data_IF_132183499983
#
_entry.id   IF_132183499983
#
_cell.length_a   1.000
_cell.length_b   1.000
_cell.length_c   1.000
_cell.angle_alpha   90.00
_cell.angle_beta   90.00
_cell.angle_gamma   90.00
#
_symmetry.space_group_name_H-M   'P 1'
#
loop_
_entity.id
_entity.type
_entity.pdbx_description
1 polymer ?
#
# COMPACT_ATOMS: atom_id res chain seq x y z
N UNK A 1 18.66 -1.75 5.51
CA UNK A 1 17.74 -0.75 5.76
C UNK A 1 17.94 0.50 7.22
N UNK A 2 17.94 1.20 5.99
CA UNK A 2 17.99 2.31 7.74
C UNK A 2 16.97 3.46 7.59
N UNK A 3 16.69 3.68 9.16
CA UNK A 3 15.94 4.71 9.96
C UNK A 3 16.54 5.93 9.56
N UNK A 4 15.90 7.20 9.41
CA UNK A 4 16.49 8.61 9.12
C UNK A 4 15.73 9.05 9.99
N UNK A 5 16.16 10.20 11.10
CA UNK A 5 15.54 11.04 11.70
C UNK A 5 16.53 12.48 10.88
N UNK A 6 15.62 13.47 10.29
CA UNK A 6 15.81 14.38 9.60
C UNK A 6 16.36 15.61 10.66
N UNK A 7 17.61 16.34 10.42
CA UNK A 7 17.66 17.76 11.22
C UNK A 7 16.97 18.65 10.61
N UNK A 8 16.29 19.97 11.06
CA UNK A 8 15.81 21.19 10.84
C UNK A 8 16.97 21.94 10.30
N UNK A 9 16.94 21.85 9.02
CA UNK A 9 18.03 22.64 8.02
C UNK A 9 17.11 23.71 8.50
N UNK A 10 16.31 24.49 8.15
CA UNK A 10 15.42 25.68 8.11
C UNK A 10 16.24 26.50 9.56
N UNK A 11 16.77 26.14 10.26
CA UNK A 11 16.97 26.46 11.86
C UNK A 11 18.65 26.82 11.59
N UNK A 12 19.14 26.22 10.78
CA UNK A 12 20.92 26.59 10.21
C UNK A 12 20.78 28.18 9.22
N UNK A 13 22.41 28.68 9.55
CA UNK A 13 22.66 29.95 8.94
C UNK A 13 22.82 29.17 7.24
N UNK A 14 22.51 30.42 6.61
CA UNK A 14 22.82 29.91 4.99
C UNK A 14 24.50 29.46 4.99
N UNK A 15 25.45 29.53 4.79
CA UNK A 15 26.83 29.05 5.60
C UNK A 15 26.52 27.51 6.05
N UNK A 16 26.14 27.99 6.75
CA UNK A 16 25.92 26.24 7.63
C UNK A 16 24.81 24.83 6.44
N UNK A 17 23.72 25.64 6.20
CA UNK A 17 23.32 24.72 5.10
C UNK A 17 23.63 24.50 3.96
N UNK A 18 24.84 25.29 3.61
CA UNK A 18 25.22 25.22 1.70
C UNK A 18 26.47 23.85 2.40
N UNK A 19 27.32 24.04 3.57
CA UNK A 19 28.04 22.79 4.19
C UNK A 19 27.46 21.77 4.05
N UNK A 20 26.32 21.83 4.93
CA UNK A 20 25.28 20.39 5.12
C UNK A 20 25.06 19.99 3.96
N UNK A 21 24.82 20.80 2.82
CA UNK A 21 24.06 20.39 1.31
C UNK A 21 25.63 19.51 0.97
N UNK A 22 26.44 20.06 0.66
CA UNK A 22 28.10 19.59 0.12
C UNK A 22 28.25 18.29 0.86
N UNK A 23 28.11 18.32 2.35
CA UNK A 23 28.42 17.14 2.83
C UNK A 23 27.62 15.86 2.46
N UNK A 24 26.55 16.38 2.55
CA UNK A 24 25.13 15.24 2.07
C UNK A 24 25.64 14.80 0.25
N UNK A 25 25.61 15.79 -0.37
CA UNK A 25 26.25 15.06 -1.87
C UNK A 25 27.38 14.36 -1.69
N UNK A 26 28.67 14.87 -1.28
CA UNK A 26 29.40 14.31 -1.32
C UNK A 26 29.43 12.83 -0.35
N UNK A 27 28.55 12.55 0.57
CA UNK A 27 27.97 11.28 1.04
C UNK A 27 27.48 10.66 -0.40
N UNK A 28 26.37 10.89 -0.48
CA UNK A 28 25.42 9.98 -1.65
C UNK A 28 26.02 10.01 -3.06
N UNK A 29 27.15 10.58 -3.25
CA UNK A 29 28.09 10.30 -4.37
C UNK A 29 29.30 9.25 -4.23
N UNK A 30 29.46 9.20 -2.59
CA UNK A 30 30.44 7.87 -2.31
C UNK A 30 29.79 6.43 -2.26
N UNK A 31 28.51 6.53 -2.47
CA UNK A 31 27.34 4.97 -2.05
C UNK A 31 27.61 4.31 -3.43
N UNK A 32 28.36 3.20 -3.62
CA UNK A 32 28.96 2.16 -4.82
C UNK A 32 27.80 1.46 -4.72
N UNK A 33 26.47 1.48 -4.04
CA UNK A 33 25.01 0.13 -4.26
C UNK A 33 24.02 1.04 -4.47
N UNK A 34 23.00 0.45 -5.54
CA UNK A 34 21.62 1.27 -5.19
C UNK A 34 21.01 1.30 -4.00
N UNK A 35 20.33 2.49 -4.28
CA UNK A 35 19.89 2.84 -3.17
C UNK A 35 17.91 3.67 -3.56
N UNK A 36 17.53 3.41 -1.96
CA UNK A 36 16.29 3.79 -2.43
C UNK A 36 15.33 5.01 -1.31
N UNK A 37 15.30 6.27 -1.19
CA UNK A 37 14.04 7.23 -0.72
C UNK A 37 13.17 6.60 -0.24
N UNK A 38 12.64 6.65 1.12
CA UNK A 38 11.02 6.28 1.02
C UNK A 38 10.61 7.04 2.36
N UNK A 39 9.54 8.17 2.07
CA UNK A 39 8.61 8.71 3.39
C UNK A 39 7.48 7.85 3.44
N UNK A 40 7.78 7.84 4.54
CA UNK A 40 6.01 6.38 4.86
C UNK A 40 5.14 7.33 6.26
N UNK A 41 4.46 8.44 5.65
CA UNK A 41 3.38 8.88 6.47
C UNK A 41 2.45 7.61 7.17
N UNK A 42 2.38 8.04 8.50
CA UNK A 42 1.59 7.34 9.58
C UNK A 42 0.76 8.20 9.93
N UNK A 43 -0.70 7.62 10.58
CA UNK A 43 -1.49 8.31 11.21
C UNK A 43 -1.10 8.37 12.57
N UNK A 44 -0.75 9.52 13.44
CA UNK A 44 -0.18 8.87 15.00
C UNK A 44 -1.16 8.22 15.80
N UNK A 45 -1.16 6.95 16.32
CA UNK A 45 -2.27 6.58 17.45
C UNK A 45 -1.46 6.71 18.29
N UNK A 46 -2.20 7.78 19.05
CA UNK A 46 -1.43 8.45 20.33
C UNK A 46 -2.45 7.78 21.66
N UNK A 47 -3.38 6.63 21.15
CA UNK A 47 -4.49 6.43 22.08
C UNK A 47 -4.48 5.59 23.04
N UNK A 48 -3.33 4.43 22.62
CA UNK A 48 -2.94 3.50 23.59
C UNK A 48 -1.64 4.58 24.77
N UNK A 49 -1.15 5.44 24.24
CA UNK A 49 -0.52 6.25 24.83
C UNK A 49 -1.44 6.70 26.07
N UNK A 50 -2.20 7.43 25.45
CA UNK A 50 -3.35 8.21 26.49
C UNK A 50 -3.95 7.06 27.49
N UNK A 51 -4.39 5.91 26.96
CA UNK A 51 -4.69 4.83 27.66
C UNK A 51 -3.86 4.51 29.28
N UNK A 52 -2.56 4.38 28.28
CA UNK A 52 -1.66 4.00 29.69
C UNK A 52 -1.79 4.86 30.71
N UNK A 53 -1.32 6.55 30.37
CA UNK A 53 -1.50 7.64 31.02
C UNK A 53 -2.20 7.90 31.43
N UNK A 54 -3.79 7.67 31.41
CA UNK A 54 -4.60 7.71 32.23
C UNK A 54 -4.87 6.46 33.19
N UNK A 55 -3.92 5.46 33.26
CA UNK A 55 -4.00 4.79 34.19
C UNK A 55 -3.09 4.57 35.27
N UNK A 56 -1.54 5.66 34.74
CA UNK A 56 -0.69 6.35 35.99
C UNK A 56 -1.14 7.64 36.78
N UNK A 57 -2.44 8.12 35.95
CA UNK A 57 -3.19 9.35 36.60
C UNK A 57 -3.99 8.57 37.53
N UNK A 58 -4.92 7.62 37.67
CA UNK A 58 -5.69 6.98 38.53
C UNK A 58 -4.92 6.37 39.74
N UNK A 59 -3.60 6.15 39.66
CA UNK A 59 -2.60 6.13 40.55
C UNK A 59 -2.71 7.17 41.41
N UNK A 60 -2.35 8.46 40.83
CA UNK A 60 -1.66 9.47 41.34
C UNK A 60 -2.92 9.93 42.19
N UNK A 61 -4.08 9.64 41.97
CA UNK A 61 -5.62 10.19 42.69
C UNK A 61 -5.48 9.56 44.55
N UNK A 62 -5.19 9.02 44.71
CA UNK A 62 -4.76 8.70 46.26
C UNK A 62 -3.75 9.36 46.63
N UNK A 63 -2.29 9.47 45.62
CA UNK A 63 -1.32 10.17 46.66
C UNK A 63 -1.08 11.64 46.79
N UNK A 64 -1.49 12.23 45.14
CA UNK A 64 -1.53 13.67 45.26
C UNK A 64 -2.61 14.12 44.44
N UNK A 65 -3.67 14.37 44.73
CA UNK A 65 -5.04 15.08 44.20
C UNK A 65 -5.14 16.15 43.36
N UNK A 66 -4.00 17.03 44.01
CA UNK A 66 -4.31 18.67 43.06
C UNK A 66 -3.12 18.17 41.44
N UNK A 67 -2.14 17.33 41.80
CA UNK A 67 -1.35 16.42 40.65
C UNK A 67 -2.69 15.93 40.00
N UNK A 68 -3.41 15.20 40.40
CA UNK A 68 -4.31 14.18 39.45
C UNK A 68 -5.00 15.24 38.90
N UNK A 69 -5.84 15.96 39.11
CA UNK A 69 -6.98 17.06 38.39
C UNK A 69 -5.80 18.08 37.58
N UNK A 70 -4.58 18.79 37.94
CA UNK A 70 -3.87 18.92 36.75
C UNK A 70 -2.85 17.91 35.32
N UNK A 71 -2.81 16.79 35.84
CA UNK A 71 -2.41 16.03 35.18
C UNK A 71 -3.77 15.40 34.04
N UNK A 72 -4.65 14.85 34.66
CA UNK A 72 -5.75 14.53 33.73
C UNK A 72 -6.34 15.53 32.67
N UNK A 73 -6.64 17.05 32.85
CA UNK A 73 -6.59 18.19 32.46
C UNK A 73 -5.74 18.23 31.00
N UNK A 74 -4.51 17.87 31.33
CA UNK A 74 -2.85 17.75 30.50
C UNK A 74 -3.68 16.78 29.55
N UNK A 75 -3.59 15.22 29.66
CA UNK A 75 -4.19 14.08 28.90
C UNK A 75 -5.46 14.59 28.18
N UNK A 76 -6.05 15.20 29.10
CA UNK A 76 -7.61 15.51 27.59
C UNK A 76 -7.40 16.61 26.81
N UNK A 77 -6.73 17.51 27.57
CA UNK A 77 -6.42 18.46 26.52
C UNK A 77 -5.43 18.00 24.84
N UNK A 78 -4.57 16.99 25.32
CA UNK A 78 -3.78 16.05 24.46
C UNK A 78 -4.89 15.65 23.47
N UNK A 79 -5.46 14.60 24.17
CA UNK A 79 -6.82 13.99 23.45
C UNK A 79 -7.03 14.79 22.51
N UNK A 80 -7.76 16.13 22.59
CA UNK A 80 -8.59 16.86 22.07
C UNK A 80 -7.49 17.25 20.83
N UNK A 81 -6.22 18.01 21.15
CA UNK A 81 -5.27 18.60 20.03
C UNK A 81 -5.08 17.74 19.26
N UNK A 82 -5.10 16.12 19.40
CA UNK A 82 -4.59 15.25 18.08
C UNK A 82 -5.85 14.64 17.50
N UNK A 83 -7.08 14.74 18.50
CA UNK A 83 -8.06 14.65 17.35
C UNK A 83 -8.47 15.51 16.28
N UNK A 84 -8.31 16.96 16.55
CA UNK A 84 -8.92 17.83 16.02
C UNK A 84 -7.58 17.81 14.48
N UNK A 85 -6.51 17.61 15.09
CA UNK A 85 -5.43 18.35 13.88
C UNK A 85 -4.80 16.99 13.34
N UNK A 86 -5.35 15.58 13.43
CA UNK A 86 -5.01 14.55 12.92
C UNK A 86 -3.56 14.25 12.80
N UNK A 87 -2.73 14.36 13.42
CA UNK A 87 -0.94 14.53 13.76
C UNK A 87 -0.53 13.71 12.88
N UNK A 88 -0.03 13.51 11.95
CA UNK A 88 0.85 12.73 10.85
C UNK A 88 2.39 12.35 11.10
N UNK A 89 2.56 11.11 11.26
CA UNK A 89 4.19 11.15 11.86
C UNK A 89 4.54 11.04 10.90
N UNK A 90 5.81 11.03 10.27
CA UNK A 90 6.74 10.59 8.93
C UNK A 90 7.43 10.68 9.41
N UNK A 91 8.32 9.15 9.10
CA UNK A 91 9.19 8.17 8.89
C UNK A 91 9.94 8.26 7.55
N UNK A 92 11.29 8.65 7.43
CA UNK A 92 12.08 8.25 6.26
C UNK A 92 12.99 7.19 6.64
N UNK A 93 12.82 6.25 5.46
CA UNK A 93 13.74 5.30 5.20
C UNK A 93 14.57 4.86 3.84
N UNK A 94 15.95 4.86 4.63
CA UNK A 94 16.65 4.23 3.13
C UNK A 94 17.02 2.90 2.85
N UNK A 95 16.84 2.65 1.89
CA UNK A 95 16.85 0.77 1.21
C UNK A 95 17.76 0.82 0.78
N UNK A 96 18.63 -0.10 1.03
CA UNK A 96 19.84 -0.29 0.19
C UNK A 96 19.69 -1.62 -0.53
N UNK A 97 20.18 -1.73 -2.34
CA UNK A 97 20.00 -2.76 -2.70
C UNK A 97 21.24 -3.26 -3.40
N UNK A 98 21.62 -4.46 -3.31
CA UNK A 98 22.89 -5.09 -4.40
C UNK A 98 22.46 -5.77 -5.23
N UNK A 99 22.85 -6.10 -5.96
CA UNK A 99 22.72 -7.69 -7.06
C UNK A 99 24.47 -8.05 -7.01
N UNK A 100 24.24 -8.68 -6.20
CA UNK A 100 25.82 -9.27 -5.94
C UNK A 100 26.12 -10.17 -7.08
N UNK A 101 25.18 -11.18 -7.71
CA UNK A 101 26.43 -11.19 -9.59
C UNK A 101 26.46 -10.29 -10.28
N UNK A 102 26.09 -9.31 -10.32
CA UNK A 102 26.02 -7.75 -11.13
C UNK A 102 27.41 -7.14 -10.57
N UNK A 103 27.68 -7.49 -9.24
CA UNK A 103 28.58 -6.65 -8.21
C UNK A 103 30.05 -7.23 -8.62
N UNK A 104 29.70 -8.40 -8.22
CA UNK A 104 31.10 -9.64 -8.64
C UNK A 104 31.56 -9.38 -10.34
N UNK A 105 30.83 -9.14 -11.41
CA UNK A 105 31.26 -8.70 -12.64
C UNK A 105 31.30 -7.50 -12.94
N UNK A 106 31.30 -6.69 -12.32
CA UNK A 106 31.94 -5.37 -12.47
C UNK A 106 33.01 -5.27 -11.46
N UNK A 107 33.31 -6.27 -10.58
CA UNK A 107 34.69 -6.08 -10.16
C UNK A 107 35.54 -6.71 -10.92
N UNK A 108 35.07 -7.99 -11.72
CA UNK A 108 35.80 -8.80 -12.60
C UNK A 108 36.52 -8.09 -13.54
N UNK A 109 35.56 -7.24 -14.17
CA UNK A 109 35.91 -6.10 -15.60
C UNK A 109 36.46 -4.84 -15.12
N UNK A 110 36.87 -4.67 -14.21
CA UNK A 110 37.44 -3.46 -13.77
C UNK A 110 39.66 -4.69 -13.53
N UNK A 111 39.39 -5.09 -14.53
CA UNK A 111 40.86 -5.59 -15.02
C UNK A 111 42.22 -4.72 -15.56
N UNK A 112 42.70 -4.03 -14.33
CA UNK A 112 44.15 -3.56 -14.64
C UNK A 112 44.79 -3.55 -16.62
N UNK A 113 44.65 -2.05 -16.64
CA UNK A 113 45.96 -1.46 -17.88
C UNK A 113 46.97 -1.60 -18.37
N UNK A 114 47.39 -3.22 -17.37
CA UNK A 114 48.81 -3.35 -17.60
C UNK A 114 48.64 -4.95 -18.61
N UNK A 115 48.86 -5.12 -20.19
CA UNK A 115 49.01 -5.84 -20.48
C UNK A 115 49.51 -7.18 -20.17
N UNK A 116 50.80 -6.79 -19.18
CA UNK A 116 51.35 -8.28 -18.36
C UNK A 116 50.49 -8.92 -17.24
N UNK A 117 50.01 -8.42 -16.86
CA UNK A 117 48.94 -8.62 -15.78
C UNK A 117 48.12 -9.72 -16.64
N UNK A 118 47.25 -8.74 -17.48
CA UNK A 118 46.40 -9.49 -18.40
C UNK A 118 46.42 -10.98 -18.97
N UNK A 119 47.66 -11.11 -19.48
CA UNK A 119 48.21 -12.11 -19.64
C UNK A 119 47.94 -13.24 -18.87
N UNK A 120 48.27 -13.28 -17.09
CA UNK A 120 48.98 -13.92 -16.42
C UNK A 120 47.34 -14.09 -15.89
N UNK A 121 46.66 -13.62 -15.56
CA UNK A 121 45.29 -13.51 -15.32
C UNK A 121 43.97 -14.14 -16.21
N UNK A 122 44.36 -14.16 -17.48
CA UNK A 122 44.00 -14.70 -18.31
C UNK A 122 43.87 -16.34 -18.44
N UNK A 123 45.11 -16.82 -17.51
CA UNK A 123 45.82 -18.23 -17.68
C UNK A 123 45.63 -18.94 -16.06
N UNK A 124 44.99 -18.00 -15.27
CA UNK A 124 44.94 -18.51 -13.80
C UNK A 124 43.35 -18.43 -13.34
N UNK A 125 42.07 -18.40 -14.09
CA UNK A 125 40.55 -19.06 -13.70
C UNK A 125 39.67 -18.02 -14.61
N UNK A 126 39.13 -18.60 -15.72
CA UNK A 126 38.23 -19.21 -16.21
C UNK A 126 36.96 -19.67 -14.86
N UNK A 127 36.48 -18.50 -14.70
CA UNK A 127 35.01 -18.67 -13.47
C UNK A 127 35.47 -19.58 -12.47
N UNK A 128 35.78 -19.00 -11.35
CA UNK A 128 35.17 -19.04 -9.97
C UNK A 128 33.48 -18.32 -10.07
N UNK A 129 32.88 -18.72 -10.11
CA UNK A 129 31.63 -19.01 -10.41
C UNK A 129 31.22 -18.90 -8.57
N UNK A 130 31.25 -18.00 -8.01
CA UNK A 130 31.36 -17.75 -5.85
C UNK A 130 30.15 -18.89 -5.90
N UNK A 131 30.14 -19.43 -4.81
CA UNK A 131 28.76 -20.37 -4.71
C UNK A 131 28.01 -19.29 -3.97
N UNK A 132 26.78 -19.48 -4.32
CA UNK A 132 25.27 -18.74 -3.76
C UNK A 132 25.40 -18.26 -2.83
N UNK A 133 25.94 -18.82 -1.46
CA UNK A 133 26.68 -18.64 -0.01
C UNK A 133 27.73 -17.76 -0.39
N UNK A 134 28.46 -17.89 -1.01
CA UNK A 134 29.81 -16.19 -0.86
C UNK A 134 29.05 -15.40 -1.78
N UNK A 135 28.14 -15.22 -2.92
CA UNK A 135 27.11 -14.32 -3.14
C UNK A 135 26.66 -13.82 -2.11
N UNK A 136 26.28 -14.04 -1.30
CA UNK A 136 24.94 -13.95 0.10
C UNK A 136 26.04 -13.02 0.89
N UNK A 137 27.34 -13.70 1.48
CA UNK A 137 28.10 -13.28 2.60
C UNK A 137 28.93 -12.06 1.57
N UNK A 138 29.00 -11.75 0.69
CA UNK A 138 29.44 -10.44 -0.14
C UNK A 138 28.70 -9.83 -0.43
N UNK A 139 27.10 -9.97 -0.71
CA UNK A 139 26.29 -9.18 -0.64
C UNK A 139 25.72 -8.77 1.21
N UNK A 140 26.09 -9.37 1.91
CA UNK A 140 25.98 -8.60 3.52
C UNK A 140 27.20 -7.44 3.34
N UNK A 141 28.32 -7.96 3.46
CA UNK A 141 29.25 -7.34 3.49
C UNK A 141 29.50 -6.02 2.97
N UNK A 142 28.73 -5.56 1.64
CA UNK A 142 29.02 -4.77 0.61
C UNK A 142 28.12 -3.72 1.27
N UNK A 143 26.38 -4.32 1.82
CA UNK A 143 25.54 -3.68 2.42
C UNK A 143 26.09 -3.22 3.71
N UNK A 144 26.81 -3.84 4.31
CA UNK A 144 27.02 -3.24 5.41
C UNK A 144 27.89 -2.41 5.57
N UNK A 145 29.33 -2.13 4.86
CA UNK A 145 30.08 -1.05 4.27
C UNK A 145 29.40 -0.31 3.77
N UNK A 146 28.48 -0.27 2.69
CA UNK A 146 27.26 1.11 2.45
C UNK A 146 26.53 1.69 3.56
N UNK A 147 26.43 0.60 4.53
CA UNK A 147 25.05 1.25 5.58
C UNK A 147 25.98 1.91 6.36
N UNK A 148 27.43 1.56 6.79
CA UNK A 148 28.21 2.21 7.54
C UNK A 148 28.85 3.39 6.95
N UNK A 149 28.90 3.70 5.82
CA UNK A 149 29.28 4.74 5.29
C UNK A 149 28.39 5.76 5.01
N UNK A 150 26.94 5.53 4.69
CA UNK A 150 25.94 6.12 5.06
C UNK A 150 26.05 7.10 6.24
N UNK A 151 25.48 6.04 7.00
CA UNK A 151 25.24 6.00 8.93
C UNK A 151 26.60 7.56 9.15
N UNK A 152 27.97 7.37 9.11
CA UNK A 152 28.74 8.53 9.03
C UNK A 152 29.04 9.51 7.97
N UNK A 153 28.35 9.61 7.32
CA UNK A 153 28.17 10.79 6.34
C UNK A 153 27.04 11.64 6.68
N UNK A 154 25.65 10.89 7.06
CA UNK A 154 24.56 11.25 7.18
C UNK A 154 25.16 12.14 8.81
N UNK A 155 25.65 11.71 10.05
CA UNK A 155 25.95 12.10 10.95
C UNK A 155 26.76 13.12 10.80
N UNK A 156 27.66 13.31 9.82
CA UNK A 156 28.48 14.85 9.71
C UNK A 156 27.68 16.06 9.20
N UNK A 157 26.54 15.57 8.49
CA UNK A 157 25.10 16.30 8.12
C UNK A 157 24.84 16.82 9.63
N UNK A 158 24.63 15.81 10.34
CA UNK A 158 23.72 16.30 11.78
C UNK A 158 22.45 15.14 11.33
N UNK A 159 22.64 14.55 10.33
CA UNK A 159 21.19 13.86 10.10
C UNK A 159 21.74 12.23 10.90
N UNK A 160 20.48 11.79 11.63
CA UNK A 160 20.69 10.75 12.52
C UNK A 160 19.96 9.61 12.01
N UNK A 161 20.86 8.34 11.07
CA UNK A 161 20.58 7.13 10.70
C UNK A 161 20.86 5.96 11.23
N UNK A 162 20.60 5.06 11.64
CA UNK A 162 20.81 3.95 11.92
C UNK A 162 19.68 2.60 11.65
N UNK A 163 20.43 1.70 11.56
CA UNK A 163 20.06 0.21 11.11
C UNK A 163 18.44 -0.42 11.72
N UNK A 164 17.61 -0.42 11.15
CA UNK A 164 16.40 -1.01 11.57
C UNK A 164 16.61 -2.36 11.76
N UNK A 165 16.07 -2.99 12.73
CA UNK A 165 16.15 -3.84 13.61
C UNK A 165 15.26 -5.05 12.12
N UNK A 166 15.18 -6.40 12.59
CA UNK A 166 14.10 -7.20 11.79
C UNK A 166 12.77 -6.99 12.13
N UNK A 167 12.28 -6.67 13.27
CA UNK A 167 11.12 -6.19 13.70
C UNK A 167 10.28 -5.03 13.51
N UNK A 168 11.04 -3.68 12.69
CA UNK A 168 11.17 -2.61 12.21
C UNK A 168 10.53 -2.53 11.10
N UNK A 169 11.60 -3.46 10.03
CA UNK A 169 11.50 -3.37 8.50
C UNK A 169 9.92 -4.41 8.51
N UNK A 170 9.92 -5.23 9.50
CA UNK A 170 8.31 -6.06 9.51
C UNK A 170 7.18 -4.66 9.57
N UNK A 171 7.42 -4.06 10.52
CA UNK A 171 6.40 -3.24 10.70
C UNK A 171 6.18 -2.29 9.57
N UNK A 172 7.28 -1.67 8.86
CA UNK A 172 7.11 -1.39 7.82
C UNK A 172 6.75 -1.56 6.56
N UNK A 173 7.71 -3.00 6.59
CA UNK A 173 6.14 -3.51 5.52
C UNK A 173 5.09 -4.26 5.53
N UNK A 174 4.41 -4.12 6.64
CA UNK A 174 3.26 -4.12 7.23
C UNK A 174 2.42 -3.09 6.58
N UNK A 175 2.34 -1.83 7.43
CA UNK A 175 2.11 -0.66 7.21
C UNK A 175 2.08 -0.31 5.30
N UNK A 176 3.25 -0.84 4.89
CA UNK A 176 3.03 -0.52 3.59
C UNK A 176 1.86 -1.06 3.06
N UNK A 177 1.70 -2.17 2.96
CA UNK A 177 0.70 -3.11 2.38
C UNK A 177 -0.73 -2.93 3.37
N UNK A 178 -0.92 -2.44 4.45
CA UNK A 178 -1.92 -2.32 4.26
C UNK A 178 -2.12 -0.60 3.68
N UNK A 179 -1.42 0.08 3.73
CA UNK A 179 -1.65 1.27 3.29
C UNK A 179 -1.96 1.17 1.40
N UNK A 180 -1.44 0.05 0.77
CA UNK A 180 -1.07 0.29 -0.70
C UNK A 180 -2.83 -0.77 -1.14
N UNK A 181 -3.37 -1.75 0.16
CA UNK A 181 -4.60 -2.23 -0.16
C UNK A 181 -5.66 -1.51 0.70
N UNK A 182 -5.02 -0.50 1.10
CA UNK A 182 -6.59 0.27 1.67
C UNK A 182 -7.02 1.14 0.43
N UNK A 183 -6.38 1.33 -0.67
CA UNK A 183 -6.41 1.81 -2.01
C UNK A 183 -7.28 0.93 -3.08
N UNK A 184 -6.89 -0.13 -2.94
CA UNK A 184 -7.55 -1.11 -3.97
C UNK A 184 -9.43 -1.83 -3.01
N UNK A 185 -9.49 -1.71 -1.33
CA UNK A 185 -10.81 -2.11 -1.07
C UNK A 185 -11.68 -0.49 -1.44
N UNK A 186 -12.45 -0.63 -2.63
CA UNK A 186 -13.60 0.14 -2.13
C UNK A 186 -14.67 -0.29 -0.72
N UNK A 187 -14.92 0.80 -0.54
CA UNK A 187 -16.04 0.39 0.73
C UNK A 187 -17.04 -0.67 0.44
N UNK A 188 -17.42 -0.28 -1.05
CA UNK A 188 -18.43 -0.91 -1.40
C UNK A 188 -17.84 -2.48 -1.55
N UNK A 189 -16.85 -2.62 -1.88
CA UNK A 189 -16.10 -4.31 -2.30
C UNK A 189 -16.26 -4.88 -0.64
N UNK A 190 -15.40 -4.09 0.07
CA UNK A 190 -15.09 -4.80 1.70
C UNK A 190 -16.25 -4.85 2.52
N UNK A 191 -17.59 -4.01 2.20
CA UNK A 191 -19.00 -3.97 2.27
C UNK A 191 -19.65 -5.82 1.82
N UNK A 192 -19.62 -5.80 0.50
CA UNK A 192 -19.98 -6.89 -0.46
C UNK A 192 -19.01 -8.62 0.25
N UNK A 193 -17.84 -8.33 0.24
CA UNK A 193 -17.15 -9.39 1.47
C UNK A 193 -16.99 -9.48 2.44
N UNK A 194 -18.03 -8.80 3.21
CA UNK A 194 -18.31 -9.13 4.28
C UNK A 194 -17.28 -8.75 5.47
N UNK A 195 -16.95 -7.78 5.11
CA UNK A 195 -15.38 -7.68 6.10
C UNK A 195 -15.36 -6.75 7.23
N UNK A 196 -16.97 -6.04 7.27
CA UNK A 196 -17.55 -5.22 8.02
C UNK A 196 -18.83 -5.90 9.08
N UNK A 197 -19.23 -6.92 8.76
CA UNK A 197 -20.61 -7.80 9.08
C UNK A 197 -19.89 -8.70 10.55
N UNK A 198 -19.87 -8.09 11.66
CA UNK A 198 -19.80 -8.84 12.67
C UNK A 198 -20.90 -10.11 13.30
N UNK A 199 -22.34 -9.18 12.61
CA UNK A 199 -23.11 -10.62 12.17
C UNK A 199 -23.38 -11.08 11.34
N UNK A 200 -23.09 -12.28 10.88
CA UNK A 200 -23.59 -13.37 9.75
C UNK A 200 -25.07 -12.97 9.06
N UNK A 201 -25.06 -12.13 7.97
CA UNK A 201 -26.10 -11.98 7.28
C UNK A 201 -26.59 -12.94 6.95
N UNK A 202 -27.85 -13.51 7.27
CA UNK A 202 -28.36 -15.23 6.49
C UNK A 202 -29.00 -14.41 5.29
N UNK A 203 -28.22 -15.18 3.90
CA UNK A 203 -28.27 -15.27 2.88
C UNK A 203 -29.55 -15.76 2.50
N UNK A 204 -30.42 -16.15 3.64
CA UNK A 204 -32.27 -16.41 3.56
C UNK A 204 -32.46 -15.72 2.82
N UNK A 205 -32.44 -14.16 3.14
CA UNK A 205 -33.49 -12.98 2.55
C UNK A 205 -33.49 -12.86 1.39
N UNK A 206 -31.71 -12.65 1.01
CA UNK A 206 -31.51 -12.12 -0.25
C UNK A 206 -32.07 -13.41 -1.27
N UNK A 207 -32.04 -14.87 -1.13
CA UNK A 207 -32.71 -15.58 -2.07
C UNK A 207 -33.93 -15.92 -1.96
N UNK A 208 -34.18 -14.86 -0.57
CA UNK A 208 -35.94 -15.34 -0.72
C UNK A 208 -36.16 -13.94 -1.94
N UNK A 209 -35.96 -12.90 -1.88
CA UNK A 209 -36.16 -12.21 -2.52
C UNK A 209 -36.11 -12.19 -3.84
N UNK A 210 -35.06 -12.41 -3.91
CA UNK A 210 -34.70 -13.12 -5.24
C UNK A 210 -35.22 -14.12 -6.03
N UNK A 211 -35.76 -14.88 -5.47
CA UNK A 211 -37.03 -15.67 -5.94
C UNK A 211 -38.45 -15.27 -5.69
N UNK A 212 -38.97 -14.47 -4.91
CA UNK A 212 -40.00 -13.74 -5.15
C UNK A 212 -40.28 -12.89 -6.10
N UNK A 213 -38.66 -12.08 -6.72
CA UNK A 213 -38.91 -10.99 -8.21
C UNK A 213 -39.26 -12.19 -8.89
N UNK A 214 -38.47 -12.98 -9.17
CA UNK A 214 -38.69 -14.18 -10.55
C UNK A 214 -39.78 -14.97 -10.85
N UNK A 215 -40.66 -14.69 -9.36
CA UNK A 215 -42.04 -15.72 -9.57
C UNK A 215 -42.64 -14.33 -10.13
N UNK A 216 -42.87 -13.18 -9.59
CA UNK A 216 -43.76 -11.71 -10.39
C UNK A 216 -43.30 -11.54 -11.24
N UNK A 217 -41.98 -11.53 -11.76
CA UNK A 217 -41.69 -11.37 -13.39
C UNK A 217 -42.78 -12.64 -14.46
N UNK A 218 -42.67 -13.98 -13.61
CA UNK A 218 -42.76 -15.46 -14.82
C UNK A 218 -44.06 -15.24 -14.27
N UNK A 219 -45.05 -14.77 -13.42
CA UNK A 219 -46.63 -14.47 -13.13
C UNK A 219 -46.81 -13.97 -14.27
N UNK A 220 -46.06 -12.51 -14.44
CA UNK A 220 -46.15 -11.34 -15.51
C UNK A 220 -46.61 -11.93 -16.80
N UNK A 221 -45.72 -12.73 -17.17
CA UNK A 221 -45.74 -13.46 -18.31
C UNK A 221 -46.26 -14.52 -19.26
N UNK A 222 -46.83 -15.37 -17.95
CA UNK A 222 -48.14 -15.96 -18.06
C UNK A 222 -49.70 -15.11 -18.18
N UNK A 223 -49.80 -13.49 -17.86
CA UNK A 223 -50.84 -13.35 -17.56
C UNK A 223 -50.71 -11.96 -19.33
N UNK A 224 -49.81 -12.06 -19.60
CA UNK A 224 -49.71 -11.57 -20.93
C UNK A 224 -50.19 -12.48 -21.93
N UNK A 225 -49.58 -13.62 -21.64
CA UNK A 225 -50.09 -15.08 -22.94
C UNK A 225 -51.22 -15.32 -23.20
N UNK A 226 -51.48 -15.12 -21.61
CA UNK A 226 -53.76 -15.72 -21.73
C UNK A 226 -54.25 -14.32 -22.49
N UNK A 227 -53.83 -12.99 -22.50
CA UNK A 227 -54.55 -12.02 -22.77
C UNK A 227 -54.04 -12.18 -24.49
N UNK A 228 -53.35 -12.64 -25.08
CA UNK A 228 -53.20 -11.83 -26.11
C UNK A 228 -53.56 -13.59 -27.26
N UNK A 229 -54.00 -14.54 -26.49
CA UNK A 229 -55.15 -15.66 -27.18
C UNK A 229 -56.34 -15.06 -27.18
N UNK A 230 -57.13 -14.12 -26.81
CA UNK A 230 -58.07 -13.41 -26.49
C UNK A 230 -58.61 -12.54 -27.68
N UNK A 231 -57.61 -12.70 -28.61
CA UNK A 231 -57.86 -11.03 -29.89
C UNK A 231 -57.72 -11.69 -31.16
N UNK A 232 -57.46 -12.97 -31.29
CA UNK A 232 -57.34 -13.39 -32.71
C UNK A 232 -58.29 -13.96 -33.47
N UNK A 233 -59.64 -14.45 -32.60
CA UNK A 233 -60.65 -15.06 -33.11
C UNK A 233 -61.63 -14.17 -33.67
N UNK A 234 -61.32 -12.64 -33.50
CA UNK A 234 -62.42 -11.70 -34.60
C UNK A 234 -62.04 -11.21 -35.88
N UNK A 235 -60.62 -11.20 -35.69
CA UNK A 235 -60.00 -10.53 -37.52
C UNK A 235 -60.39 -11.78 -38.40
N UNK A 236 -60.59 -12.85 -37.95
CA UNK A 236 -60.11 -13.85 -39.66
C UNK A 236 -61.72 -14.30 -39.58
N UNK A 237 -63.09 -13.55 -39.29
CA UNK A 237 -64.19 -13.01 -40.12
C UNK A 237 -64.23 -12.97 -41.19
N UNK A 238 -63.69 -11.39 -40.80
CA UNK A 238 -63.63 -10.57 -41.96
C UNK A 238 -62.94 -10.47 -43.21
N UNK A 239 -61.94 -11.45 -43.26
CA UNK A 239 -61.41 -11.54 -44.25
C UNK A 239 -62.02 -12.40 -45.46
N UNK A 240 -62.44 -13.40 -44.81
CA UNK A 240 -63.22 -14.33 -45.68
C UNK A 240 -64.47 -14.09 -46.28
N UNK A 241 -65.09 -13.30 -45.89
CA UNK A 241 -66.29 -12.39 -46.14
C UNK A 241 -66.04 -11.31 -47.11
N UNK A 242 -64.63 -10.50 -47.37
CA UNK A 242 -64.18 -9.75 -48.35
C UNK A 242 -63.79 -10.26 -49.67
N UNK A 243 -63.17 -11.46 -49.96
CA UNK A 243 -62.96 -12.72 -50.79
C UNK A 243 -63.78 -13.41 -51.06
N UNK A 244 -65.38 -13.35 -51.14
CA UNK A 244 -66.20 -14.33 -51.93
C UNK A 244 -66.53 -12.96 -52.91
N UNK A 245 -66.66 -11.75 -52.78
CA UNK A 245 -67.27 -10.79 -53.60
C UNK A 245 -66.45 -10.08 -54.45
N UNK A 246 -64.74 -10.04 -54.69
CA UNK A 246 -64.24 -9.97 -55.69
C UNK A 246 -64.45 -10.88 -57.13
N UNK A 247 -64.56 -12.49 -56.56
CA UNK A 247 -64.47 -13.52 -57.54
C UNK A 247 -66.16 -13.58 -58.43
N UNK A 248 -67.06 -12.68 -57.78
CA UNK A 248 -68.57 -12.54 -58.77
C UNK A 248 -68.23 -11.51 -59.46
N UNK A 249 -67.22 -10.52 -59.59
CA UNK A 249 -67.31 -9.63 -60.25
C UNK A 249 -66.47 -9.67 -62.00
N UNK A 250 -65.38 -10.40 -62.00
CA UNK A 250 -64.60 -10.56 -63.22
C UNK A 250 -64.58 -11.57 -64.31
N UNK A 251 -66.15 -11.62 -64.07
CA UNK A 251 -66.79 -13.00 -65.80
C UNK A 251 -67.58 -12.01 -66.50
N UNK A 252 -67.56 -11.85 -67.60
CA UNK A 252 -68.16 -11.64 -69.17
C UNK A 252 -68.03 -10.19 -69.09
N UNK A 253 -67.13 -9.89 -71.02
CA UNK A 253 -67.27 -8.97 -71.88
C UNK A 253 -67.48 -7.37 -71.35
#
# INVERSE_FOLDING_TARGET
MLEVIPTSLGLKNVNEQAIVWEEYRNTIDSINVDWSKIIQTRLMNISEHIEEQRRYIEELKEKHPKFYDFAKQTIDNLQNEYQEKGKRDRKYFIILKIDAEEYHALESNFNVDNPFVGAVASNIGKSNKLNDDELYNLAITELDNAQNLLIAGLQRCGIIARPCNKLEVLDYINNTINRDLAQIQSIDLMNKAGVFNFVPVSQTVDLFLAKEIILDVMKKEEIDLQNDFLYEDEENESEINAAKTEAAAGGVN
#
